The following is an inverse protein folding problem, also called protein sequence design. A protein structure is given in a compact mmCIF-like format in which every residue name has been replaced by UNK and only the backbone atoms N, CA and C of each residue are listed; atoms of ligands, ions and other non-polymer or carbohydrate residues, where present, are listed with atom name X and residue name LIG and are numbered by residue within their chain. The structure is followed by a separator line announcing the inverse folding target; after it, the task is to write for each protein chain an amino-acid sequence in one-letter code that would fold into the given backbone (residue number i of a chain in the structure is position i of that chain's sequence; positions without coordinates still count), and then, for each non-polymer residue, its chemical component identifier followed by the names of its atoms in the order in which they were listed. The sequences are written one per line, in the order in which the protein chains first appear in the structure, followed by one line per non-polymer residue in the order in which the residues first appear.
data_IF_488852487483
#
_entry.id   IF_488852487483
#
_cell.length_a   1.000
_cell.length_b   1.000
_cell.length_c   1.000
_cell.angle_alpha   90.00
_cell.angle_beta   90.00
_cell.angle_gamma   90.00
#
_symmetry.space_group_name_H-M   'P 1'
#
loop_
_entity.id
_entity.type
_entity.pdbx_description
1 polymer ?
#
# COMPACT_ATOMS: atom_id res chain seq x y z
N UNK A 1 -15.99 -14.49 35.37
CA UNK A 1 -16.65 -13.28 35.24
C UNK A 1 -15.93 -12.53 34.11
N UNK A 2 -16.57 -12.21 33.06
CA UNK A 2 -16.11 -11.68 31.72
C UNK A 2 -15.65 -10.30 31.73
N UNK A 3 -14.05 -10.46 31.71
CA UNK A 3 -13.03 -9.28 31.75
C UNK A 3 -12.10 -9.14 31.15
N UNK A 4 -12.46 -7.93 30.41
CA UNK A 4 -11.33 -7.96 29.43
C UNK A 4 -11.92 -6.50 28.26
N UNK A 5 -12.76 -7.24 27.33
CA UNK A 5 -13.00 -6.17 25.75
C UNK A 5 -14.49 -6.30 25.67
N UNK A 6 -14.91 -4.82 25.85
CA UNK A 6 -16.13 -4.07 25.50
C UNK A 6 -16.40 -3.88 23.96
N UNK A 7 -15.58 -4.52 23.05
CA UNK A 7 -15.38 -3.75 21.52
C UNK A 7 -15.27 -4.98 20.92
N UNK A 8 -16.10 -6.09 20.05
CA UNK A 8 -16.14 -6.55 19.22
C UNK A 8 -15.45 -5.90 17.61
N UNK A 9 -14.56 -6.05 17.28
CA UNK A 9 -13.83 -5.48 15.86
C UNK A 9 -13.57 -6.68 14.93
N UNK A 10 -14.84 -6.62 14.01
CA UNK A 10 -15.04 -7.19 12.70
C UNK A 10 -14.18 -6.52 11.52
N UNK A 11 -12.99 -7.32 10.99
CA UNK A 11 -11.99 -7.05 10.06
C UNK A 11 -12.12 -7.56 8.52
N UNK A 12 -12.64 -6.80 7.64
CA UNK A 12 -12.69 -7.58 6.63
C UNK A 12 -11.51 -7.24 5.05
N UNK A 13 -11.54 -7.28 4.15
CA UNK A 13 -10.17 -6.81 3.35
C UNK A 13 -10.39 -5.33 3.45
N UNK A 14 -11.51 -4.69 3.35
CA UNK A 14 -11.96 -3.34 2.76
C UNK A 14 -12.60 -2.10 4.04
N UNK A 15 -12.90 -2.87 5.29
CA UNK A 15 -13.73 -2.14 5.87
C UNK A 15 -13.32 -2.84 7.35
N UNK A 16 -13.09 -2.42 8.45
CA UNK A 16 -12.96 -2.62 10.64
C UNK A 16 -13.78 -2.07 10.64
N UNK A 17 -14.64 -2.55 11.37
CA UNK A 17 -16.65 -2.61 11.60
C UNK A 17 -15.67 -2.58 13.61
N UNK A 18 -15.83 -1.64 13.98
CA UNK A 18 -16.00 -1.96 15.79
C UNK A 18 -17.48 -1.73 16.59
N UNK A 19 -17.57 -2.34 16.78
CA UNK A 19 -19.12 -2.60 17.99
C UNK A 19 -18.87 -2.68 19.30
N UNK A 20 -19.39 -0.96 20.15
CA UNK A 20 -19.08 -1.34 21.85
C UNK A 20 -20.47 -1.47 22.25
N UNK A 21 -20.15 -2.67 22.85
CA UNK A 21 -21.98 -3.09 23.96
C UNK A 21 -21.84 -2.23 25.03
N UNK A 22 -23.08 -2.66 25.52
CA UNK A 22 -23.33 -2.29 27.43
C UNK A 22 -22.91 -2.87 28.31
N UNK A 23 -22.37 -2.21 29.13
CA UNK A 23 -21.94 -3.63 30.21
C UNK A 23 -23.36 -4.18 30.57
N UNK A 24 -22.75 -5.84 30.74
CA UNK A 24 -24.22 -6.52 31.01
C UNK A 24 -25.25 -6.68 29.64
N UNK A 25 -24.86 -6.23 28.42
CA UNK A 25 -26.27 -6.40 27.73
C UNK A 25 -25.94 -6.54 26.17
N UNK A 26 -26.18 -7.57 25.95
CA UNK A 26 -25.59 -7.86 24.08
C UNK A 26 -26.34 -6.52 23.30
N UNK A 27 -26.56 -5.47 23.31
CA UNK A 27 -27.30 -4.20 22.77
C UNK A 27 -26.47 -3.51 22.17
N UNK A 28 -26.00 -3.19 21.30
CA UNK A 28 -25.14 -2.40 20.61
C UNK A 28 -25.32 -0.85 20.97
N UNK A 29 -24.08 -0.61 21.02
CA UNK A 29 -24.22 1.17 21.76
C UNK A 29 -23.97 1.66 20.37
N UNK A 30 -22.72 1.64 19.48
CA UNK A 30 -22.31 2.15 18.90
C UNK A 30 -21.59 1.25 17.86
N UNK A 31 -22.04 1.74 16.63
CA UNK A 31 -20.96 1.15 15.43
C UNK A 31 -20.18 1.99 14.83
N UNK A 32 -18.70 1.54 15.35
CA UNK A 32 -17.90 2.76 14.34
C UNK A 32 -17.22 1.70 13.11
N UNK A 33 -17.70 2.77 11.58
CA UNK A 33 -17.36 1.71 10.08
C UNK A 33 -15.92 2.41 9.81
N UNK A 34 -14.73 1.79 9.44
CA UNK A 34 -13.82 2.49 9.34
C UNK A 34 -13.10 2.24 7.58
N UNK A 35 -12.72 2.88 6.78
CA UNK A 35 -12.78 2.48 5.61
C UNK A 35 -11.58 1.98 5.49
N UNK A 36 -11.35 1.17 5.22
CA UNK A 36 -9.98 0.30 5.44
C UNK A 36 -9.18 0.25 3.57
N UNK A 37 -9.87 0.54 2.49
CA UNK A 37 -9.75 0.55 1.51
C UNK A 37 -8.89 1.48 0.88
N UNK A 38 -8.56 2.75 1.28
CA UNK A 38 -8.18 3.73 1.43
C UNK A 38 -6.55 3.60 2.17
N UNK A 39 -6.57 2.38 3.51
CA UNK A 39 -5.09 2.02 3.90
C UNK A 39 -4.42 1.09 3.49
N UNK A 40 -5.34 0.39 2.24
CA UNK A 40 -4.46 -0.88 1.25
C UNK A 40 -4.11 0.04 0.18
N UNK A 41 -4.30 1.03 -0.02
CA UNK A 41 -3.77 1.93 -1.27
C UNK A 41 -2.12 3.08 0.02
N UNK A 42 -2.52 2.88 0.17
CA UNK A 42 -1.64 3.44 1.58
C UNK A 42 -0.62 2.55 1.97
N UNK A 43 -0.64 1.25 1.96
CA UNK A 43 0.15 0.85 2.63
C UNK A 43 1.12 -0.18 1.41
N UNK A 44 0.49 -0.32 0.08
CA UNK A 44 1.14 -0.34 -1.24
C UNK A 44 1.92 1.28 -1.32
N UNK A 45 2.81 1.76 -1.22
CA UNK A 45 3.40 2.73 -1.89
C UNK A 45 3.70 2.48 -3.02
N UNK A 46 3.48 3.32 -3.81
CA UNK A 46 3.81 3.17 -5.50
C UNK A 46 5.38 2.86 -5.13
N UNK A 47 5.62 2.73 -6.66
CA UNK A 47 7.28 2.44 -6.71
C UNK A 47 7.62 4.16 -7.11
N UNK A 48 6.76 4.96 -7.79
CA UNK A 48 7.19 6.24 -7.99
C UNK A 48 7.37 7.16 -6.58
N UNK A 49 6.00 7.22 -5.71
CA UNK A 49 6.42 7.92 -4.27
C UNK A 49 7.30 6.87 -3.77
N UNK A 50 7.93 5.85 -3.60
CA UNK A 50 9.40 5.32 -2.95
C UNK A 50 10.60 5.98 -3.26
N UNK A 51 10.25 5.87 -4.79
CA UNK A 51 11.83 6.71 -5.53
C UNK A 51 11.51 7.98 -5.45
N UNK A 52 10.83 8.56 -5.13
CA UNK A 52 10.44 10.41 -4.84
C UNK A 52 11.25 10.59 -3.30
N UNK A 53 10.48 9.68 -2.13
CA UNK A 53 11.07 9.90 -1.48
C UNK A 53 12.44 9.58 -0.68
N UNK A 54 12.82 8.33 -1.37
CA UNK A 54 14.72 8.51 -1.46
C UNK A 54 15.67 9.17 -1.99
N UNK A 55 14.86 9.56 -3.08
CA UNK A 55 15.57 10.92 -3.88
C UNK A 55 15.93 12.39 -3.01
N UNK A 56 14.75 12.48 -2.35
CA UNK A 56 14.96 13.48 -0.87
C UNK A 56 15.13 13.47 0.56
N UNK A 57 17.17 13.20 0.21
CA UNK A 57 18.06 13.44 1.08
C UNK A 57 18.19 14.50 1.90
N UNK A 58 17.81 15.39 1.95
CA UNK A 58 17.73 16.83 2.50
C UNK A 58 16.51 17.20 2.65
N UNK A 59 15.17 16.44 2.83
CA UNK A 59 13.50 16.93 2.72
C UNK A 59 13.33 17.74 1.67
N UNK A 60 13.91 18.36 0.33
CA UNK A 60 13.44 19.11 -0.96
C UNK A 60 12.99 17.89 -1.51
N UNK A 61 11.76 17.65 -1.60
CA UNK A 61 11.35 17.13 -1.87
C UNK A 61 11.27 17.26 -4.12
N UNK A 62 11.54 16.34 -4.39
CA UNK A 62 11.83 16.75 -5.87
C UNK A 62 11.05 15.37 -6.36
N UNK A 63 9.61 16.80 -7.03
CA UNK A 63 8.13 16.07 -7.33
C UNK A 63 8.54 15.69 -8.39
N UNK A 64 8.77 14.28 -8.73
CA UNK A 64 8.24 13.58 -10.51
C UNK A 64 6.79 14.27 -11.21
N UNK A 65 7.38 14.87 -12.24
CA UNK A 65 6.31 14.93 -13.17
C UNK A 65 5.08 13.98 -13.07
N UNK A 66 3.96 14.08 -13.40
CA UNK A 66 2.81 13.12 -13.87
C UNK A 66 3.46 12.19 -15.19
N UNK A 67 4.00 12.54 -15.60
CA UNK A 67 4.28 11.75 -16.93
C UNK A 67 5.58 10.43 -16.84
N UNK A 68 5.93 10.86 -15.51
CA UNK A 68 7.20 10.10 -15.19
C UNK A 68 6.35 9.20 -14.30
N UNK A 69 6.21 9.55 -13.26
CA UNK A 69 5.08 8.85 -12.38
C UNK A 69 4.02 7.77 -13.03
N UNK A 70 3.58 8.34 -14.27
CA UNK A 70 2.71 7.21 -15.13
C UNK A 70 3.46 6.47 -15.84
N UNK A 71 4.65 6.42 -16.04
CA UNK A 71 5.92 5.68 -16.86
C UNK A 71 6.42 5.08 -15.19
N UNK A 72 6.66 5.04 -14.83
CA UNK A 72 7.24 4.05 -13.39
C UNK A 72 5.94 3.22 -12.39
N UNK A 73 4.46 3.91 -12.74
CA UNK A 73 2.98 2.82 -12.44
C UNK A 73 3.30 1.41 -13.77
N UNK A 74 3.38 2.08 -14.65
CA UNK A 74 3.56 0.80 -15.99
C UNK A 74 4.22 0.03 -15.94
N UNK A 75 5.41 0.52 -15.65
CA UNK A 75 6.80 -0.23 -15.42
C UNK A 75 6.38 -1.04 -14.23
N UNK A 76 6.13 -0.42 -12.98
CA UNK A 76 5.68 -1.23 -11.78
C UNK A 76 4.98 -2.67 -12.53
N UNK A 77 3.39 -2.14 -12.91
CA UNK A 77 2.42 -3.48 -13.26
C UNK A 77 3.07 -4.23 -14.00
N UNK A 78 4.15 -3.89 -15.70
CA UNK A 78 5.17 -5.14 -16.17
C UNK A 78 5.90 -5.42 -14.83
N UNK A 79 6.61 -5.27 -14.20
CA UNK A 79 7.78 -5.74 -13.12
C UNK A 79 6.92 -6.60 -12.59
N UNK A 80 5.63 -6.65 -11.73
CA UNK A 80 4.98 -7.52 -11.56
C UNK A 80 4.31 -8.51 -11.65
N UNK A 81 3.98 -7.90 -12.94
CA UNK A 81 3.91 -9.06 -14.20
C UNK A 81 4.87 -10.18 -14.92
N UNK A 82 6.30 -9.72 -14.48
CA UNK A 82 7.39 -10.31 -15.00
C UNK A 82 7.43 -10.01 -16.63
N UNK A 83 6.85 -8.78 -17.15
CA UNK A 83 6.61 -8.79 -18.42
C UNK A 83 7.11 -7.39 -18.78
N UNK A 84 8.71 -6.85 -18.35
CA UNK A 84 8.84 -5.73 -18.68
C UNK A 84 9.03 -5.62 -20.21
N UNK A 85 8.37 -4.32 -21.11
CA UNK A 85 8.56 -4.30 -21.96
C UNK A 85 9.69 -3.89 -22.79
N UNK A 86 10.54 -3.95 -23.94
CA UNK A 86 11.82 -3.71 -24.60
C UNK A 86 11.78 -1.91 -24.49
N UNK A 87 10.99 -0.95 -24.46
CA UNK A 87 10.61 0.45 -24.45
C UNK A 87 11.01 1.07 -22.87
N UNK A 88 10.37 -0.09 -22.11
CA UNK A 88 10.75 0.05 -20.99
C UNK A 88 12.30 0.07 -19.88
N UNK A 89 12.78 -0.86 -20.55
CA UNK A 89 14.33 -1.84 -20.22
C UNK A 89 14.79 -0.73 -20.91
N UNK A 90 14.84 0.56 -22.34
CA UNK A 90 15.50 1.37 -22.91
C UNK A 90 15.15 2.40 -21.80
N UNK A 91 14.51 3.07 -22.12
CA UNK A 91 14.43 4.26 -20.61
C UNK A 91 15.16 3.51 -19.52
N UNK A 92 14.74 2.78 -18.89
CA UNK A 92 15.81 2.53 -17.39
C UNK A 92 17.23 2.76 -18.01
N UNK A 93 17.66 1.96 -19.40
CA UNK A 93 18.85 2.20 -19.67
C UNK A 93 19.66 3.75 -19.88
N UNK A 94 19.01 4.33 -20.37
CA UNK A 94 19.11 5.40 -20.60
C UNK A 94 19.10 6.62 -19.46
N UNK A 95 17.97 6.14 -18.01
CA UNK A 95 18.23 6.50 -16.76
C UNK A 95 19.61 6.00 -15.98
N UNK A 96 20.32 5.21 -16.22
CA UNK A 96 21.11 4.35 -15.43
C UNK A 96 20.33 3.52 -14.56
N UNK A 97 19.44 3.54 -14.46
CA UNK A 97 17.95 2.53 -13.31
C UNK A 97 18.05 0.78 -14.20
N UNK A 98 18.41 0.12 -13.52
CA UNK A 98 18.06 -1.47 -13.45
C UNK A 98 16.53 -1.76 -13.21
N UNK A 99 16.08 -2.72 -13.90
CA UNK A 99 14.49 -3.39 -13.14
C UNK A 99 14.82 -4.05 -12.09
N UNK A 100 16.10 -5.00 -11.64
CA UNK A 100 16.28 -5.37 -10.23
C UNK A 100 16.22 -4.51 -9.65
N UNK A 101 16.84 -2.82 -9.78
CA UNK A 101 16.53 -1.88 -8.22
C UNK A 101 15.44 -1.61 -8.35
N UNK A 102 14.26 -1.46 -9.51
CA UNK A 102 13.25 -1.06 -9.47
C UNK A 102 12.58 -2.09 -8.28
N UNK A 103 12.66 -3.47 -9.04
CA UNK A 103 12.11 -4.71 -8.39
C UNK A 103 12.43 -4.37 -6.93
N UNK A 104 13.37 -4.10 -6.55
CA UNK A 104 13.81 -4.33 -4.82
C UNK A 104 13.14 -3.30 -4.31
N UNK A 105 12.77 -2.52 -4.66
CA UNK A 105 11.72 -1.33 -4.20
C UNK A 105 10.13 -1.60 -4.01
N UNK A 106 9.70 -2.45 -4.91
CA UNK A 106 8.38 -2.63 -5.23
C UNK A 106 7.96 -3.44 -4.01
N UNK A 107 7.13 -2.86 -2.73
CA UNK A 107 6.63 -3.99 -1.79
C UNK A 107 5.94 -5.00 -2.69
N UNK A 108 6.57 -6.36 -2.36
CA UNK A 108 5.98 -7.81 -2.34
C UNK A 108 4.57 -7.80 -1.81
N UNK A 109 3.47 -7.83 -2.44
CA UNK A 109 2.23 -8.21 -2.06
C UNK A 109 1.72 -8.82 -0.76
N UNK A 110 1.42 -8.50 0.39
CA UNK A 110 1.61 -9.37 1.59
C UNK A 110 0.49 -9.80 1.66
N UNK A 111 0.52 -11.30 1.43
CA UNK A 111 -0.37 -12.84 1.24
C UNK A 111 -0.23 -13.07 2.76
N UNK A 112 -1.54 -12.85 3.12
CA UNK A 112 -1.63 -13.03 4.52
C UNK A 112 -2.00 -14.47 4.23
N UNK A 113 -0.23 -15.34 5.08
CA UNK A 113 0.04 -17.24 5.35
C UNK A 113 -1.40 -16.97 6.52
N UNK A 114 -2.14 -17.87 6.37
CA UNK A 114 -3.45 -17.99 6.95
C UNK A 114 -2.50 -19.48 7.66
N UNK A 115 -2.14 -19.78 8.81
CA UNK A 115 -2.25 -20.83 9.82
C UNK A 115 -3.61 -21.09 10.56
#
# INVERSE_FOLDING_TARGET
GWDGDRLTTVQTDTTRIQTVYQPGSFAPLIRIETDNGEREKAQCRSLAEKIQQEGSEDGHGVVFPAELVGLLDRLEGEIRANCVSSESRQWLAQCGLTVERLAAQIEPVYLPERK
#
